data_IF_143609337276
#
_entry.id   IF_143609337276
#
_cell.length_a   1.000
_cell.length_b   1.000
_cell.length_c   1.000
_cell.angle_alpha   90.00
_cell.angle_beta   90.00
_cell.angle_gamma   90.00
#
_symmetry.space_group_name_H-M   'P 1'
#
loop_
_entity.id
_entity.type
_entity.pdbx_description
1 polymer ?
#
# COMPACT_ATOMS: atom_id res chain seq x y z
N UNK A 1 9.11 -16.54 1.14
CA UNK A 1 8.40 -16.46 0.48
C UNK A 1 7.68 -16.11 -1.00
N UNK A 2 6.99 -16.41 -1.85
CA UNK A 2 6.98 -16.40 -3.52
C UNK A 2 6.98 -15.21 -3.70
N UNK A 3 8.04 -14.66 -4.39
CA UNK A 3 8.00 -13.39 -4.76
C UNK A 3 7.01 -13.28 -5.93
N UNK A 4 6.11 -12.34 -5.65
CA UNK A 4 5.04 -11.76 -6.30
C UNK A 4 3.45 -12.29 -6.14
N UNK A 5 3.41 -12.47 -5.35
CA UNK A 5 1.95 -13.00 -4.32
C UNK A 5 1.24 -11.44 -4.31
N UNK A 6 0.28 -11.05 -4.72
CA UNK A 6 -0.76 -10.13 -4.31
C UNK A 6 -0.75 -10.57 -2.45
N UNK A 7 -0.71 -9.50 -1.79
CA UNK A 7 -1.01 -9.12 -0.10
C UNK A 7 -2.80 -9.35 -0.40
N UNK A 8 -3.18 -10.14 0.53
CA UNK A 8 -5.02 -9.73 0.94
C UNK A 8 -4.65 -9.50 2.52
N UNK A 9 -5.29 -8.57 2.77
CA UNK A 9 -5.84 -8.33 4.48
C UNK A 9 -6.98 -7.63 5.08
N UNK A 10 -7.85 -7.73 5.62
CA UNK A 10 -8.77 -7.16 6.03
C UNK A 10 -8.92 -5.77 5.61
N UNK A 11 -9.75 -4.84 5.82
CA UNK A 11 -9.93 -3.54 6.09
C UNK A 11 -9.38 -3.16 7.47
N UNK A 12 -9.69 -3.79 8.62
CA UNK A 12 -8.08 -3.24 9.54
C UNK A 12 -7.15 -3.49 9.85
N UNK A 13 -6.91 -5.06 9.31
CA UNK A 13 -5.49 -5.67 9.70
C UNK A 13 -4.66 -4.16 8.36
N UNK A 14 -5.66 -3.73 7.32
CA UNK A 14 -4.32 -2.81 6.27
C UNK A 14 -4.11 -1.74 6.57
N UNK A 15 -5.52 -1.20 7.74
CA UNK A 15 -4.95 0.16 8.42
C UNK A 15 -4.21 0.11 9.71
N UNK A 16 -4.35 -0.98 10.28
CA UNK A 16 -3.47 -1.39 11.36
C UNK A 16 -2.05 -1.48 10.89
N UNK A 17 -1.71 -2.14 9.43
CA UNK A 17 -0.41 -2.44 9.63
C UNK A 17 -0.06 -0.74 8.51
N UNK A 18 -0.84 -0.09 8.01
CA UNK A 18 -0.11 1.18 7.65
C UNK A 18 0.03 2.33 8.63
N UNK A 19 -0.44 2.01 9.65
CA UNK A 19 -0.38 3.01 10.84
C UNK A 19 0.95 2.54 11.11
N UNK A 20 1.17 1.17 11.71
CA UNK A 20 2.55 0.88 12.20
C UNK A 20 3.75 1.43 11.64
N UNK A 21 3.79 1.43 10.13
CA UNK A 21 4.94 1.72 9.42
C UNK A 21 4.81 2.97 8.96
N UNK A 22 4.08 3.77 9.26
CA UNK A 22 3.81 5.42 9.02
C UNK A 22 5.47 5.86 9.65
N UNK A 23 5.93 6.85 8.53
CA UNK A 23 7.11 6.80 8.77
C UNK A 23 8.38 6.14 9.46
N UNK A 24 8.09 4.59 9.65
CA UNK A 24 9.51 3.86 9.55
C UNK A 24 9.88 3.79 8.42
N UNK A 25 11.42 3.80 8.39
CA UNK A 25 11.75 3.43 7.26
C UNK A 25 11.96 2.03 6.61
N UNK A 26 10.66 1.57 6.47
CA UNK A 26 10.50 0.51 5.65
C UNK A 26 9.31 0.06 4.93
N UNK A 27 9.83 -0.20 3.71
CA UNK A 27 8.91 0.05 2.60
C UNK A 27 7.72 -1.31 2.41
N UNK A 28 6.85 -1.00 2.11
CA UNK A 28 5.05 -2.00 2.07
C UNK A 28 5.33 -2.31 0.42
N UNK A 29 4.53 -3.75 0.58
CA UNK A 29 3.84 -3.74 -0.27
C UNK A 29 2.72 -4.07 -0.09
N UNK A 30 1.88 -3.33 -1.33
CA UNK A 30 0.51 -3.37 -1.40
C UNK A 30 -0.27 -4.05 -2.66
N UNK A 31 -1.41 -4.45 -2.47
CA UNK A 31 -2.28 -4.84 -3.65
C UNK A 31 -2.80 -3.93 -3.55
N UNK A 32 -2.85 -3.27 -5.06
CA UNK A 32 -3.86 -1.58 -5.45
C UNK A 32 -4.41 -2.02 -6.69
N UNK A 33 -6.40 -1.92 -6.15
CA UNK A 33 -6.75 -1.96 -7.52
C UNK A 33 -7.06 -0.93 -8.44
N UNK A 34 -7.23 -0.89 -10.16
CA UNK A 34 -7.11 -0.17 -10.74
C UNK A 34 -8.99 0.30 -10.70
N UNK A 35 -9.33 1.19 -11.64
CA UNK A 35 -10.33 1.80 -11.93
C UNK A 35 -11.58 0.73 -12.75
N UNK A 36 -10.59 -0.45 -13.37
CA UNK A 36 -11.03 -1.56 -13.95
C UNK A 36 -11.29 -2.53 -13.44
N UNK A 37 -11.00 -3.18 -12.19
CA UNK A 37 -10.73 -3.91 -11.41
C UNK A 37 -9.60 -4.72 -11.46
N UNK A 38 -8.45 -4.55 -12.15
CA UNK A 38 -7.39 -4.76 -12.11
C UNK A 38 -6.71 -4.61 -10.59
N UNK A 39 -5.82 -5.81 -10.54
CA UNK A 39 -4.90 -5.32 -9.32
C UNK A 39 -4.00 -5.65 -9.71
N UNK A 40 -2.65 -4.93 -8.68
CA UNK A 40 -1.41 -4.29 -9.12
C UNK A 40 -0.72 -4.57 -7.77
N UNK A 41 0.52 -5.28 -8.06
CA UNK A 41 1.59 -5.36 -7.01
C UNK A 41 2.26 -3.46 -7.08
N UNK A 42 2.60 -3.06 -6.04
CA UNK A 42 3.29 -1.80 -5.66
C UNK A 42 4.01 -1.78 -4.02
N UNK A 43 5.31 -1.35 -4.66
CA UNK A 43 6.04 -1.29 -3.17
C UNK A 43 6.26 0.35 -2.89
N UNK A 44 6.04 0.54 -1.65
CA UNK A 44 6.08 1.85 -1.72
C UNK A 44 6.56 2.46 0.24
N UNK A 45 7.03 3.70 0.09
CA UNK A 45 7.31 4.25 1.39
C UNK A 45 6.65 4.81 2.23
N UNK A 46 5.84 4.49 3.09
CA UNK A 46 4.28 5.10 3.35
C UNK A 46 4.62 6.59 4.17
N UNK A 47 4.46 7.49 4.40
CA UNK A 47 4.81 9.29 4.56
C UNK A 47 3.30 9.43 5.20
N UNK A 48 2.11 9.30 4.85
CA UNK A 48 1.11 10.10 6.06
C UNK A 48 -0.64 9.48 5.06
N UNK A 49 -1.37 9.48 5.79
CA UNK A 49 -2.66 9.18 5.69
C UNK A 49 -3.69 10.59 6.12
N UNK A 50 -4.68 10.75 5.31
CA UNK A 50 -5.31 11.81 5.72
C UNK A 50 -6.75 11.65 4.80
N UNK A 51 -7.93 11.57 5.42
CA UNK A 51 -9.16 11.14 4.66
C UNK A 51 -9.25 10.36 3.29
N UNK A 52 -8.93 9.48 4.53
CA UNK A 52 -9.01 8.24 3.25
C UNK A 52 -8.20 7.77 2.60
N UNK A 53 -6.95 8.56 2.31
CA UNK A 53 -5.75 8.52 1.47
C UNK A 53 -4.37 8.42 1.86
N UNK A 54 -3.82 7.67 1.76
CA UNK A 54 -2.44 7.07 1.78
C UNK A 54 -1.20 8.32 0.95
N UNK A 55 -0.82 9.03 1.44
CA UNK A 55 0.81 9.33 0.68
C UNK A 55 1.86 8.82 0.64
N UNK A 56 2.46 8.08 0.18
CA UNK A 56 3.38 7.55 -0.23
C UNK A 56 4.29 7.47 -0.89
N UNK A 57 6.26 7.20 -1.16
CA UNK A 57 6.43 7.07 -1.85
C UNK A 57 6.65 5.57 -2.54
N UNK A 58 6.25 5.83 -4.42
CA UNK A 58 6.20 4.74 -5.17
C UNK A 58 7.08 4.66 -5.46
N UNK A 59 8.26 3.24 -5.41
CA UNK A 59 8.97 2.85 -5.80
C UNK A 59 8.95 2.85 -7.58
N UNK A 60 7.63 2.24 -8.48
CA UNK A 60 7.95 1.84 -9.76
C UNK A 60 7.84 3.50 -10.50
N UNK A 61 7.02 4.23 -10.17
CA UNK A 61 7.40 5.49 -10.47
C UNK A 61 8.12 6.84 -9.73
N UNK A 62 8.72 6.06 -8.72
CA UNK A 62 9.70 6.86 -8.06
C UNK A 62 9.13 8.55 -7.67
N UNK A 63 7.73 7.99 -7.89
CA UNK A 63 7.24 9.47 -7.71
C UNK A 63 6.36 9.55 -5.89
N UNK A 64 5.98 10.76 -5.52
CA UNK A 64 5.04 10.83 -4.24
C UNK A 64 3.45 10.89 -4.75
N UNK A 65 3.09 9.91 -4.25
CA UNK A 65 1.49 9.14 -5.08
C UNK A 65 0.48 8.96 -4.14
N UNK A 66 -0.48 9.58 -4.14
CA UNK A 66 -1.61 9.46 -3.44
C UNK A 66 -2.31 7.96 -3.77
N UNK A 67 -2.62 7.55 -2.64
CA UNK A 67 -3.40 5.93 -2.99
C UNK A 67 -4.67 6.16 -2.30
N UNK A 68 -5.71 5.82 -2.50
CA UNK A 68 -7.09 5.54 -1.95
C UNK A 68 -6.78 4.00 -1.08
N UNK A 69 -6.72 4.34 0.14
CA UNK A 69 -7.07 3.11 0.82
C UNK A 69 -8.17 2.27 0.74
N UNK A 70 -9.35 2.90 0.13
CA UNK A 70 -10.05 1.80 -0.08
C UNK A 70 -10.00 0.44 -1.39
N UNK A 71 -9.19 0.84 -2.19
CA UNK A 71 -8.31 0.18 -3.67
C UNK A 71 -7.40 -0.49 -3.00
N UNK A 72 -7.01 -0.98 -1.81
CA UNK A 72 -5.53 -1.22 -1.32
C UNK A 72 -6.42 -2.35 -0.56
N UNK A 73 -5.82 -3.93 -1.73
CA UNK A 73 -6.53 -5.70 -1.41
C UNK A 73 -6.18 -5.91 -0.33
N UNK A 74 -4.90 -5.46 0.18
CA UNK A 74 -3.64 -5.60 1.20
C UNK A 74 -2.77 -5.40 1.37
N UNK A 75 -2.06 -5.64 2.31
CA UNK A 75 -0.36 -4.84 3.02
C UNK A 75 0.48 -5.87 3.28
N UNK A 76 1.38 -5.76 3.06
CA UNK A 76 2.82 -6.48 3.93
C UNK A 76 3.77 -5.79 3.66
N UNK A 77 4.86 -6.76 4.60
CA UNK A 77 6.30 -5.54 4.49
C UNK A 77 7.11 -5.99 3.30
N UNK A 78 7.73 -5.31 2.63
CA UNK A 78 8.37 -5.68 1.55
C UNK A 78 9.91 -6.68 1.70
#
# INVERSE_FOLDING_TARGET
RPVGQIPRTSANETMDLLNEYLGKSVSLRIGYADTNGGVSLRIIDPLSISLGTLVARDHASNAITPFKIARITGVTTA
#
